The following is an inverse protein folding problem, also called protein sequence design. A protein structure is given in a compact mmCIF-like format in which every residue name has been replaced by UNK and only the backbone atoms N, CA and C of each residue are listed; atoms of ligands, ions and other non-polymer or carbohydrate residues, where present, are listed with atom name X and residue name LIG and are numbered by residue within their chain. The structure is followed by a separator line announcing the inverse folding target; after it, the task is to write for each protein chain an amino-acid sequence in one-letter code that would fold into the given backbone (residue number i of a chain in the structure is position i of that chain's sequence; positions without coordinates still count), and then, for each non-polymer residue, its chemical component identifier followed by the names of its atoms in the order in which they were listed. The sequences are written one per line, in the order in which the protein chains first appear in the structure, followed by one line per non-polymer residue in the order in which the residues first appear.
data_IF_204738608759
#
_entry.id   IF_204738608759
#
_cell.length_a   1.000
_cell.length_b   1.000
_cell.length_c   1.000
_cell.angle_alpha   90.00
_cell.angle_beta   90.00
_cell.angle_gamma   90.00
#
_symmetry.space_group_name_H-M   'P 1'
#
loop_
_entity.id
_entity.type
_entity.pdbx_description
1 polymer ?
#
# COMPACT_ATOMS: atom_id res chain seq x y z
N UNK A 1 4.11 22.00 -31.58
CA UNK A 1 2.57 22.45 -31.32
C UNK A 1 2.12 21.72 -30.14
N UNK A 2 2.15 22.16 -28.98
CA UNK A 2 1.99 21.52 -28.08
C UNK A 2 0.94 21.29 -27.94
N UNK A 3 0.12 20.43 -27.90
CA UNK A 3 -1.17 19.42 -27.79
C UNK A 3 -1.78 19.89 -26.48
N UNK A 4 -3.08 20.57 -26.47
CA UNK A 4 -3.82 20.28 -25.51
C UNK A 4 -5.00 19.73 -25.13
N UNK A 5 -5.13 19.28 -23.63
CA UNK A 5 -5.57 17.83 -23.29
C UNK A 5 -6.71 18.32 -22.24
N UNK A 6 -7.72 17.66 -22.15
CA UNK A 6 -8.67 18.17 -20.95
C UNK A 6 -8.72 16.53 -20.44
N UNK A 7 -9.14 16.99 -19.20
CA UNK A 7 -9.00 15.92 -17.57
C UNK A 7 -9.43 14.93 -18.22
N UNK A 8 -11.00 15.03 -19.07
CA UNK A 8 -11.45 14.44 -19.43
C UNK A 8 -10.86 12.68 -20.55
N UNK A 9 -9.83 13.10 -21.21
CA UNK A 9 -8.91 12.87 -22.15
C UNK A 9 -8.20 11.99 -20.98
N UNK A 10 -7.10 12.80 -20.52
CA UNK A 10 -5.98 12.61 -19.20
C UNK A 10 -6.87 11.46 -18.85
N UNK A 11 -7.66 11.50 -18.21
CA UNK A 11 -8.45 10.19 -17.51
C UNK A 11 -8.69 8.24 -18.18
N UNK A 12 -8.48 8.91 -19.29
CA UNK A 12 -8.08 7.31 -20.56
C UNK A 12 -7.52 6.73 -19.87
N UNK A 13 -6.17 7.19 -19.74
CA UNK A 13 -4.63 7.14 -19.97
C UNK A 13 -4.35 6.43 -18.70
N UNK A 14 -5.06 5.60 -18.30
CA UNK A 14 -5.44 5.45 -16.53
C UNK A 14 -4.90 3.63 -16.63
N UNK A 15 -4.37 3.07 -17.46
CA UNK A 15 -4.21 1.56 -17.69
C UNK A 15 -3.18 0.97 -18.57
N UNK A 16 -3.35 1.12 -19.82
CA UNK A 16 -2.25 1.08 -21.52
C UNK A 16 -1.30 2.05 -21.09
N UNK A 17 -1.76 3.00 -20.99
CA UNK A 17 -0.84 4.45 -21.02
C UNK A 17 -1.32 4.95 -19.61
N UNK A 18 -0.28 5.43 -19.17
CA UNK A 18 -0.45 6.42 -17.57
C UNK A 18 0.04 7.84 -17.50
N UNK A 19 -0.66 8.68 -18.23
CA UNK A 19 -1.15 10.02 -17.91
C UNK A 19 -1.21 10.90 -16.60
N UNK A 20 -0.33 11.42 -16.54
CA UNK A 20 -0.38 12.60 -14.76
C UNK A 20 -0.77 14.07 -15.63
N UNK A 21 -1.29 14.70 -14.42
CA UNK A 21 -1.25 16.17 -14.65
C UNK A 21 -0.50 17.14 -13.73
N UNK A 22 0.42 17.98 -13.79
CA UNK A 22 1.17 18.30 -12.55
C UNK A 22 1.26 20.11 -13.13
N UNK A 23 0.60 20.93 -11.95
CA UNK A 23 0.81 22.22 -12.41
C UNK A 23 0.33 22.54 -14.03
N UNK A 24 -1.05 22.19 -14.02
CA UNK A 24 -1.27 22.31 -15.54
C UNK A 24 -0.79 22.34 -16.55
N UNK A 25 0.33 21.14 -16.87
CA UNK A 25 0.97 20.25 -17.68
C UNK A 25 1.03 18.37 -17.72
N UNK A 26 0.71 18.11 -19.13
CA UNK A 26 0.45 16.55 -19.56
C UNK A 26 1.66 15.87 -19.26
N UNK A 27 1.94 15.34 -18.71
CA UNK A 27 3.12 14.03 -18.21
C UNK A 27 2.67 12.91 -18.91
N UNK A 28 3.38 11.86 -19.64
CA UNK A 28 2.88 10.56 -20.29
C UNK A 28 4.01 9.86 -19.77
N UNK A 29 4.15 9.01 -18.00
CA UNK A 29 4.82 8.92 -17.40
C UNK A 29 5.24 7.10 -17.57
N UNK A 30 4.68 6.67 -18.67
CA UNK A 30 4.69 5.16 -18.94
C UNK A 30 5.83 4.44 -18.75
N UNK A 31 6.75 5.17 -19.78
CA UNK A 31 7.98 4.56 -19.65
C UNK A 31 9.04 4.79 -18.48
N UNK A 32 8.47 5.77 -17.09
CA UNK A 32 9.08 5.86 -16.34
C UNK A 32 8.30 5.04 -14.99
N UNK A 33 7.29 3.97 -14.97
CA UNK A 33 6.42 3.86 -14.22
C UNK A 33 7.67 2.65 -13.59
N UNK A 34 8.43 1.57 -14.01
CA UNK A 34 9.63 0.80 -13.55
C UNK A 34 10.26 1.92 -12.53
N UNK A 35 10.90 2.61 -13.65
CA UNK A 35 12.18 3.60 -12.56
C UNK A 35 11.97 4.22 -11.50
N UNK A 36 10.48 4.86 -11.14
CA UNK A 36 9.93 5.74 -9.95
C UNK A 36 10.57 5.16 -8.41
N UNK A 37 11.93 6.13 -8.21
CA UNK A 37 12.26 5.94 -7.03
C UNK A 37 11.01 5.51 -5.39
N UNK A 38 9.67 5.71 -5.67
CA UNK A 38 8.47 6.09 -4.58
C UNK A 38 7.78 4.70 -4.83
N UNK A 39 8.35 3.61 -5.69
CA UNK A 39 7.16 2.51 -5.75
C UNK A 39 6.28 2.96 -7.25
N UNK A 40 6.06 2.06 -8.40
CA UNK A 40 5.40 1.89 -9.73
C UNK A 40 3.93 1.90 -8.93
N UNK A 41 3.23 1.34 -7.97
CA UNK A 41 1.84 1.69 -7.43
C UNK A 41 1.35 3.22 -7.29
N UNK A 42 2.14 4.03 -6.53
CA UNK A 42 1.89 5.63 -6.60
C UNK A 42 1.13 6.39 -7.91
N UNK A 43 2.18 5.90 -8.87
CA UNK A 43 1.92 6.52 -10.50
C UNK A 43 0.77 5.62 -10.68
N UNK A 44 0.72 4.25 -11.07
CA UNK A 44 -0.48 3.87 -11.25
C UNK A 44 -1.66 4.18 -10.23
N UNK A 45 -1.62 4.56 -9.05
CA UNK A 45 -2.86 5.44 -8.41
C UNK A 45 -3.28 6.63 -8.54
N UNK A 46 -2.32 7.15 -9.24
CA UNK A 46 -2.90 8.75 -9.37
C UNK A 46 -2.75 8.60 -11.05
N UNK A 47 -2.72 7.88 -11.81
CA UNK A 47 -3.08 7.69 -13.13
C UNK A 47 -4.22 8.21 -14.06
N UNK A 48 -4.14 8.63 -14.57
CA UNK A 48 -5.51 9.94 -15.61
C UNK A 48 -6.06 10.75 -14.85
N UNK A 49 -5.16 11.48 -13.37
CA UNK A 49 -5.98 12.56 -12.63
C UNK A 49 -4.72 13.60 -12.49
N UNK A 50 -5.00 14.89 -12.10
CA UNK A 50 -3.95 15.81 -11.56
C UNK A 50 -3.35 15.31 -10.34
N UNK A 51 -2.14 15.44 -9.98
CA UNK A 51 -1.73 14.68 -9.04
C UNK A 51 -0.72 16.14 -8.83
N UNK A 52 -0.65 17.35 -8.64
CA UNK A 52 -0.49 18.45 -8.49
C UNK A 52 0.21 18.52 -7.01
N UNK A 53 -1.19 18.67 -6.45
CA UNK A 53 -0.73 18.40 -4.41
C UNK A 53 -0.04 17.27 -4.63
N UNK A 54 -0.29 16.39 -5.03
CA UNK A 54 1.01 14.66 -4.39
C UNK A 54 1.93 15.09 -4.94
N UNK A 55 2.48 15.72 -5.43
CA UNK A 55 4.05 16.04 -6.74
C UNK A 55 4.40 16.40 -5.69
N UNK A 56 3.64 17.89 -5.48
CA UNK A 56 4.44 18.67 -4.42
C UNK A 56 4.44 18.24 -2.81
N UNK A 57 3.76 18.10 -2.31
CA UNK A 57 4.30 17.47 -1.30
C UNK A 57 4.92 16.15 -0.78
N UNK A 58 5.04 15.31 -1.70
CA UNK A 58 6.49 14.42 -1.88
C UNK A 58 7.50 14.72 -1.72
N UNK A 59 7.75 15.45 -1.83
CA UNK A 59 9.07 16.43 -1.73
C UNK A 59 10.39 15.62 -2.85
N UNK A 60 9.41 15.67 -3.86
CA UNK A 60 10.83 15.02 -5.21
C UNK A 60 12.18 15.83 -4.80
N UNK A 61 13.05 15.41 -5.09
CA UNK A 61 14.32 15.80 -5.23
C UNK A 61 14.71 16.36 -6.74
N UNK A 62 15.90 17.39 -7.49
CA UNK A 62 16.16 18.41 -7.94
C UNK A 62 16.04 17.72 -9.23
N UNK A 63 16.49 15.89 -8.78
CA UNK A 63 16.79 15.08 -10.33
C UNK A 63 15.41 14.47 -10.47
N UNK A 64 14.60 14.80 -10.17
CA UNK A 64 13.26 14.46 -10.46
C UNK A 64 12.46 15.39 -11.36
N UNK A 65 12.69 16.92 -10.78
CA UNK A 65 12.73 18.00 -12.20
C UNK A 65 13.36 17.84 -12.95
N UNK A 66 14.53 17.24 -13.28
CA UNK A 66 15.23 17.51 -14.48
C UNK A 66 14.57 16.08 -15.31
N UNK A 67 13.95 15.72 -15.42
CA UNK A 67 13.34 14.14 -15.87
C UNK A 67 12.02 14.45 -16.32
N UNK A 68 11.10 15.68 -16.09
CA UNK A 68 9.78 16.14 -16.15
C UNK A 68 9.53 16.65 -17.40
N UNK A 69 10.43 17.48 -18.47
CA UNK A 69 10.43 17.93 -19.27
C UNK A 69 10.52 16.78 -20.61
N UNK A 70 11.23 15.80 -20.21
CA UNK A 70 11.44 14.47 -21.25
C UNK A 70 9.72 13.66 -21.24
N UNK A 71 9.29 13.92 -20.04
CA UNK A 71 7.86 13.22 -20.10
C UNK A 71 6.81 14.01 -20.60
N UNK A 72 7.18 15.89 -20.78
CA UNK A 72 5.24 16.64 -21.16
C UNK A 72 5.15 16.45 -22.51
N UNK A 73 3.88 15.62 -22.36
CA UNK A 73 3.04 15.74 -23.87
C UNK A 73 2.16 16.78 -24.24
N UNK A 74 2.40 17.99 -22.94
CA UNK A 74 0.95 18.70 -23.42
C UNK A 74 0.76 19.77 -22.45
N UNK A 75 -0.44 20.44 -22.72
CA UNK A 75 -0.59 21.06 -20.90
C UNK A 75 -2.63 20.95 -20.90
N UNK A 76 -2.45 21.31 -20.06
CA UNK A 76 -4.18 20.98 -19.81
C UNK A 76 -5.27 22.07 -20.74
N UNK A 77 -6.02 21.86 -21.00
CA UNK A 77 -7.22 22.74 -21.57
C UNK A 77 -7.13 24.18 -20.85
N UNK A 78 -7.74 25.37 -21.16
CA UNK A 78 -7.86 25.99 -20.26
C UNK A 78 -9.21 26.11 -20.08
N UNK A 79 -9.97 25.03 -19.99
CA UNK A 79 -11.62 25.11 -19.57
C UNK A 79 -10.94 24.27 -17.82
N UNK A 80 -10.28 23.31 -17.92
CA UNK A 80 -9.94 22.27 -16.69
C UNK A 80 -8.84 22.68 -16.27
N UNK A 81 -7.88 24.24 -16.73
CA UNK A 81 -6.19 24.71 -16.12
C UNK A 81 -6.96 24.93 -14.82
N UNK A 82 -6.08 24.73 -13.52
CA UNK A 82 -5.95 24.82 -12.62
C UNK A 82 -5.27 26.33 -12.46
N UNK A 83 -6.43 27.28 -11.83
CA UNK A 83 -5.92 28.80 -11.29
C UNK A 83 -5.45 28.82 -10.17
N UNK A 84 -4.60 29.70 -9.38
CA UNK A 84 -3.92 30.21 -7.88
C UNK A 84 -4.57 30.66 -7.56
N UNK A 85 -6.23 30.60 -7.55
CA UNK A 85 -7.26 30.64 -6.53
C UNK A 85 -7.84 28.99 -6.47
N UNK A 86 -7.47 28.21 -6.75
CA UNK A 86 -7.82 26.75 -6.10
C UNK A 86 -6.74 25.92 -5.71
N UNK A 87 -5.75 26.94 -5.59
CA UNK A 87 -4.39 25.94 -4.80
C UNK A 87 -3.85 27.08 -3.10
N UNK A 88 -5.06 27.50 -2.98
CA UNK A 88 -4.82 27.69 -1.58
C UNK A 88 -5.81 26.91 -0.87
N UNK A 89 -4.69 26.14 0.46
CA UNK A 89 -5.54 25.34 1.49
C UNK A 89 -7.00 26.21 1.67
N UNK A 90 -7.73 25.47 0.93
CA UNK A 90 -8.88 25.87 2.05
C UNK A 90 -9.13 25.25 2.90
N UNK A 91 -8.67 26.20 4.00
CA UNK A 91 -9.24 26.15 5.47
C UNK A 91 -11.13 26.16 5.33
N UNK A 92 -11.26 25.12 5.14
CA UNK A 92 -12.98 24.40 5.58
C UNK A 92 -13.48 25.16 6.62
N UNK A 93 -13.59 26.18 7.49
CA UNK A 93 -14.07 26.96 8.12
C UNK A 93 -15.80 26.61 7.96
N UNK A 94 -16.57 25.81 8.56
CA UNK A 94 -18.11 26.00 8.08
C UNK A 94 -18.26 25.69 6.66
N UNK A 95 -18.64 23.80 7.09
CA UNK A 95 -19.79 23.47 6.28
C UNK A 95 -20.25 22.51 7.08
N UNK A 96 -21.75 23.13 6.59
CA UNK A 96 -23.02 22.19 7.80
C UNK A 96 -23.24 21.06 7.48
N UNK A 97 -23.80 20.28 8.14
CA UNK A 97 -23.65 18.27 8.28
C UNK A 97 -24.57 17.48 6.89
N UNK A 98 -24.02 16.95 6.25
CA UNK A 98 -24.13 16.13 5.21
C UNK A 98 -24.93 15.43 5.55
N UNK A 99 -26.68 15.65 4.48
CA UNK A 99 -27.67 14.50 4.55
C UNK A 99 -27.39 12.88 4.94
N UNK A 100 -28.39 11.80 5.60
CA UNK A 100 -27.90 11.12 5.86
C UNK A 100 -28.73 10.11 4.26
N UNK A 101 -27.71 9.57 3.28
CA UNK A 101 -27.99 8.93 2.62
C UNK A 101 -27.30 7.42 3.26
N UNK A 102 -28.25 5.85 2.14
CA UNK A 102 -28.37 4.90 2.60
C UNK A 102 -27.20 3.85 3.25
N UNK A 103 -26.76 2.97 3.63
CA UNK A 103 -25.96 1.82 3.97
C UNK A 103 -25.51 1.21 2.71
N UNK A 104 -24.50 1.69 2.00
CA UNK A 104 -23.49 1.22 0.86
C UNK A 104 -22.32 1.63 0.86
N UNK A 105 -21.34 0.89 0.13
CA UNK A 105 -19.89 0.76 0.04
C UNK A 105 -19.40 2.49 0.55
N UNK A 106 -18.69 2.59 1.78
CA UNK A 106 -18.47 3.72 2.59
C UNK A 106 -17.29 4.73 1.34
N UNK A 107 -16.29 3.28 1.04
CA UNK A 107 -14.93 4.37 0.49
C UNK A 107 -15.58 4.22 -1.17
N UNK A 108 -15.38 5.25 -1.98
CA UNK A 108 -15.55 5.12 -3.29
C UNK A 108 -13.80 5.47 -3.55
N UNK A 109 -12.93 4.29 -4.60
CA UNK A 109 -11.70 3.90 -5.04
C UNK A 109 -11.58 5.50 -5.33
N UNK A 110 -11.95 6.63 -6.53
CA UNK A 110 -11.41 7.15 -7.33
C UNK A 110 -11.96 8.55 -6.79
N UNK A 111 -12.77 8.35 -5.36
CA UNK A 111 -12.92 9.84 -4.84
C UNK A 111 -12.17 9.94 -3.20
N UNK A 112 -11.75 10.96 -3.18
CA UNK A 112 -11.10 11.45 -1.77
C UNK A 112 -12.53 11.75 -0.97
N UNK A 113 -12.30 11.03 0.18
CA UNK A 113 -13.32 11.31 1.59
C UNK A 113 -12.81 11.97 2.85
N UNK A 114 -13.18 12.91 3.21
CA UNK A 114 -12.74 13.37 4.32
C UNK A 114 -13.16 12.13 5.84
N UNK A 115 -11.73 11.90 6.74
CA UNK A 115 -11.88 11.36 7.60
C UNK A 115 -11.14 11.51 8.60
N UNK A 116 -11.90 12.00 9.99
CA UNK A 116 -11.67 12.78 11.16
C UNK A 116 -10.36 12.15 11.99
N UNK A 117 -9.72 12.16 12.45
CA UNK A 117 -8.79 11.20 13.87
C UNK A 117 -9.51 11.65 14.76
N UNK A 118 -9.85 10.32 15.36
CA UNK A 118 -10.48 10.47 16.52
C UNK A 118 -9.62 9.99 17.83
N UNK A 119 -8.60 8.60 17.29
CA UNK A 119 -7.43 8.21 18.43
C UNK A 119 -6.37 8.44 17.69
N UNK A 120 -5.11 8.44 18.46
CA UNK A 120 -3.46 8.61 17.97
C UNK A 120 -3.15 7.35 19.62
N UNK A 121 -2.67 6.66 18.78
CA UNK A 121 -2.19 5.88 19.90
C UNK A 121 -0.10 5.54 19.67
N UNK A 122 0.32 6.02 20.55
CA UNK A 122 1.89 6.00 20.26
C UNK A 122 2.27 4.12 20.64
N UNK A 123 2.64 3.69 20.00
CA UNK A 123 2.99 1.98 20.46
C UNK A 123 4.74 2.19 20.82
N UNK A 124 5.58 3.18 19.76
CA UNK A 124 6.79 2.88 20.15
C UNK A 124 7.29 4.45 19.60
N UNK A 125 8.68 4.52 19.54
CA UNK A 125 9.34 6.01 19.25
C UNK A 125 9.34 6.05 17.68
N UNK A 126 8.75 5.11 16.77
CA UNK A 126 8.42 5.15 15.58
C UNK A 126 7.31 4.83 14.78
N UNK A 127 6.48 4.42 15.68
CA UNK A 127 5.21 3.85 15.26
C UNK A 127 3.94 4.28 15.88
N UNK A 128 3.11 4.43 15.64
CA UNK A 128 1.34 5.37 16.20
C UNK A 128 0.27 4.99 15.11
N UNK A 129 -0.63 4.32 16.17
CA UNK A 129 -1.83 3.90 15.54
C UNK A 129 -2.59 5.27 15.53
N UNK A 130 -3.24 5.52 14.46
CA UNK A 130 -4.33 6.52 14.07
C UNK A 130 -5.66 5.91 13.74
N UNK A 131 -6.53 6.23 14.38
CA UNK A 131 -8.12 5.18 14.48
C UNK A 131 -8.82 6.78 13.85
N UNK A 132 -9.27 6.60 12.74
CA UNK A 132 -10.32 7.63 11.72
C UNK A 132 -11.67 7.25 12.27
N UNK A 133 -12.11 8.06 12.28
CA UNK A 133 -13.96 8.16 11.80
C UNK A 133 -14.26 7.69 10.44
N UNK A 134 -15.33 6.48 10.72
CA UNK A 134 -15.74 6.18 9.10
C UNK A 134 -16.76 7.13 8.82
N UNK A 135 -17.35 8.15 7.99
CA UNK A 135 -18.92 8.73 7.59
C UNK A 135 -19.35 7.70 6.67
N UNK A 136 -20.76 7.40 7.43
CA UNK A 136 -21.46 7.59 8.49
C UNK A 136 -20.95 6.94 9.65
N UNK A 137 -20.70 7.47 10.63
CA UNK A 137 -20.09 6.52 12.19
C UNK A 137 -20.59 4.69 12.54
N UNK A 138 -22.06 4.39 11.69
CA UNK A 138 -22.13 3.20 11.67
C UNK A 138 -21.95 2.37 10.62
N UNK A 139 -21.25 2.76 9.65
CA UNK A 139 -21.24 1.99 8.71
C UNK A 139 -20.14 1.20 8.08
N UNK A 140 -19.84 0.32 7.29
CA UNK A 140 -19.39 -0.63 7.24
C UNK A 140 -18.18 -0.81 6.48
N UNK A 141 -16.28 -0.29 6.45
CA UNK A 141 -15.91 0.04 5.77
C UNK A 141 -16.01 -1.04 4.65
N UNK A 142 -16.12 -2.43 3.99
CA UNK A 142 -16.67 -3.06 3.20
C UNK A 142 -15.21 -3.41 1.94
N UNK A 143 -14.03 -3.07 2.71
CA UNK A 143 -12.09 -2.91 2.00
C UNK A 143 -12.48 -5.17 1.58
N UNK A 144 -12.38 -5.09 -0.01
CA UNK A 144 -12.06 -6.43 -0.21
C UNK A 144 -10.72 -7.09 0.71
N UNK A 145 -10.87 -8.35 0.89
CA UNK A 145 -9.58 -8.70 1.35
C UNK A 145 -8.27 -8.50 0.98
N UNK A 146 -7.22 -8.15 1.55
CA UNK A 146 -5.59 -7.58 0.55
C UNK A 146 -5.95 -6.20 -0.42
N UNK A 147 -6.98 -5.38 -0.19
CA UNK A 147 -7.24 -4.17 -0.66
C UNK A 147 -6.93 -3.24 0.64
N UNK A 148 -6.13 -2.38 0.21
CA UNK A 148 -6.30 -0.77 1.26
C UNK A 148 -6.87 0.63 1.31
N UNK A 149 -6.74 1.01 2.00
CA UNK A 149 -7.02 2.79 1.99
C UNK A 149 -5.90 3.03 1.32
N UNK A 150 -5.95 4.24 0.55
CA UNK A 150 -5.18 5.43 -0.01
C UNK A 150 -5.50 6.64 0.82
N UNK A 151 -4.48 7.15 1.40
CA UNK A 151 -4.70 8.63 2.22
C UNK A 151 -3.67 9.46 1.68
N UNK A 152 -4.06 10.44 1.56
CA UNK A 152 -3.56 12.18 0.57
C UNK A 152 -3.33 12.61 2.11
N UNK A 153 -1.67 12.84 2.68
CA UNK A 153 -1.47 13.14 3.86
C UNK A 153 -0.52 14.49 3.39
N UNK A 154 -1.45 15.55 3.41
CA UNK A 154 -0.53 16.91 3.31
C UNK A 154 0.19 17.26 4.12
N UNK A 155 0.05 16.99 5.23
CA UNK A 155 0.89 17.06 6.62
C UNK A 155 1.90 15.83 7.21
N UNK A 156 2.82 16.14 7.87
CA UNK A 156 3.57 14.84 8.14
C UNK A 156 2.65 14.07 9.09
N UNK A 157 2.45 13.03 9.11
CA UNK A 157 1.56 12.32 9.95
C UNK A 157 1.28 12.28 11.50
N UNK A 158 3.19 12.89 11.84
CA UNK A 158 3.29 13.03 13.21
C UNK A 158 2.57 14.10 14.29
N UNK A 159 2.68 15.04 12.60
CA UNK A 159 1.94 16.72 13.13
C UNK A 159 0.68 16.46 13.61
N UNK A 160 -0.48 15.15 13.35
CA UNK A 160 -2.13 15.21 13.15
C UNK A 160 -2.12 15.44 14.89
N UNK A 161 -3.27 16.37 15.25
CA UNK A 161 -3.74 16.20 16.14
C UNK A 161 -5.39 15.66 16.23
N UNK A 162 -5.96 15.35 17.22
CA UNK A 162 -7.08 14.68 17.47
C UNK A 162 -8.62 16.04 17.02
N UNK A 163 -9.27 15.34 16.09
CA UNK A 163 -9.74 16.26 15.33
C UNK A 163 -9.86 16.83 14.17
N UNK A 164 -8.44 16.44 13.39
CA UNK A 164 -7.67 16.82 12.36
C UNK A 164 -8.33 15.98 10.99
N UNK A 165 -8.15 15.97 10.08
CA UNK A 165 -8.89 15.54 8.91
C UNK A 165 -7.77 14.97 7.67
N UNK A 166 -7.80 13.86 7.64
CA UNK A 166 -7.25 13.42 6.39
C UNK A 166 -8.35 12.72 5.24
N UNK A 167 -7.54 12.88 4.39
CA UNK A 167 -8.24 12.60 2.63
C UNK A 167 -7.81 11.37 2.61
N UNK A 168 -9.23 10.73 2.35
CA UNK A 168 -8.98 9.28 1.99
C UNK A 168 -9.80 8.37 0.85
N UNK A 169 -9.29 7.44 0.57
CA UNK A 169 -10.32 6.77 -1.04
C UNK A 169 -9.83 5.41 -1.09
N UNK A 170 -10.56 4.20 -1.28
CA UNK A 170 -10.27 3.10 -1.36
C UNK A 170 -12.00 2.11 -2.14
N UNK A 171 -11.80 0.88 -1.89
CA UNK A 171 -10.56 0.42 -1.72
C UNK A 171 -9.11 0.40 -2.69
N UNK A 172 -8.26 0.19 -2.66
CA UNK A 172 -6.85 0.04 -3.59
C UNK A 172 -5.75 -1.23 -3.92
N UNK A 173 -5.81 -1.09 -4.56
CA UNK A 173 -5.06 -2.64 -4.71
C UNK A 173 -5.59 -3.42 -5.30
N UNK A 174 -4.30 -4.19 -6.38
CA UNK A 174 -4.56 -5.34 -6.81
C UNK A 174 -5.21 -6.78 -6.35
N UNK A 175 -4.66 -7.18 -5.10
CA UNK A 175 -4.47 -8.55 -4.62
C UNK A 175 -6.35 -8.53 -3.79
N UNK A 176 -6.76 -9.46 -4.16
CA UNK A 176 -7.64 -9.89 -3.28
C UNK A 176 -7.95 -11.54 -2.77
N UNK A 177 -7.97 -11.44 -1.93
CA UNK A 177 -8.27 -13.24 -1.29
C UNK A 177 -9.40 -13.99 -1.17
N UNK A 178 -9.34 -14.77 -1.93
CA UNK A 178 -10.22 -16.35 -1.94
C UNK A 178 -10.01 -17.17 -1.30
N UNK A 179 -10.80 -17.37 -0.88
CA UNK A 179 -10.76 -19.31 0.32
C UNK A 179 -10.26 -20.68 -0.36
N UNK A 180 -8.99 -20.71 -0.19
CA UNK A 180 -8.16 -21.67 -0.67
C UNK A 180 -7.72 -21.59 -2.12
N UNK A 181 -7.44 -20.19 -2.33
CA UNK A 181 -7.25 -19.62 -3.96
C UNK A 181 -5.56 -19.98 -3.82
N UNK A 182 -4.91 -20.51 -3.15
CA UNK A 182 -3.51 -21.21 -3.18
C UNK A 182 -3.31 -22.33 -1.64
N UNK A 183 -2.71 -23.48 -1.26
CA UNK A 183 -2.63 -24.44 -0.59
C UNK A 183 -1.93 -23.79 0.53
N UNK A 184 -0.76 -22.69 0.35
CA UNK A 184 0.07 -22.25 1.25
C UNK A 184 0.55 -20.73 0.44
N UNK A 185 0.81 -19.89 1.44
CA UNK A 185 1.78 -18.91 1.67
C UNK A 185 2.86 -18.47 1.82
N UNK A 186 3.87 -18.31 1.49
CA UNK A 186 5.19 -17.74 1.81
C UNK A 186 5.20 -15.95 2.09
N UNK A 187 4.77 -15.63 3.14
CA UNK A 187 4.96 -14.14 3.40
C UNK A 187 6.13 -13.21 3.86
N UNK A 188 6.44 -12.74 3.32
CA UNK A 188 7.98 -11.83 3.82
C UNK A 188 7.61 -10.31 4.27
N UNK A 189 7.78 -9.92 5.09
CA UNK A 189 7.47 -8.09 5.61
C UNK A 189 8.53 -7.94 6.10
N UNK A 190 8.50 -6.23 6.06
CA UNK A 190 9.46 -5.22 6.86
C UNK A 190 8.43 -4.05 7.49
N UNK A 191 9.19 -3.70 9.05
CA UNK A 191 8.27 -3.03 9.66
C UNK A 191 6.67 -2.66 9.19
N UNK A 192 6.17 -1.78 8.73
CA UNK A 192 4.76 -1.29 8.70
C UNK A 192 3.94 -2.41 7.41
N UNK A 193 4.77 -2.93 6.97
CA UNK A 193 4.43 -3.68 5.77
C UNK A 193 3.29 -5.21 6.38
N UNK A 194 3.33 -5.29 7.80
CA UNK A 194 3.08 -5.86 8.79
C UNK A 194 1.23 -6.36 8.26
N UNK A 195 0.70 -4.77 7.70
CA UNK A 195 -0.31 -4.68 7.45
C UNK A 195 -1.57 -5.52 6.80
N UNK A 196 -0.92 -5.30 4.96
CA UNK A 196 -1.46 -6.42 4.40
C UNK A 196 -1.59 -7.88 5.03
N UNK A 197 -0.28 -8.23 5.39
CA UNK A 197 -0.13 -9.54 5.57
C UNK A 197 -1.17 -9.89 7.17
N UNK A 198 -0.98 -9.14 7.79
CA UNK A 198 -2.67 -9.52 8.84
C UNK A 198 -3.61 -9.38 8.58
N UNK A 199 -3.73 -8.90 7.54
CA UNK A 199 -5.51 -8.67 6.54
C UNK A 199 -5.60 -10.18 6.21
N UNK A 200 -4.97 -10.74 5.75
CA UNK A 200 -4.91 -11.69 5.13
C UNK A 200 -5.05 -12.97 5.86
N UNK A 201 -4.17 -12.98 6.93
CA UNK A 201 -3.82 -13.79 8.05
C UNK A 201 -5.14 -14.00 8.82
N UNK A 202 -5.57 -12.75 9.57
CA UNK A 202 -7.09 -12.76 10.06
C UNK A 202 -7.94 -13.80 9.30
N UNK A 203 -7.73 -13.13 7.98
CA UNK A 203 -9.07 -13.57 6.90
C UNK A 203 -9.25 -15.32 6.98
N UNK A 204 -8.20 -15.76 6.31
CA UNK A 204 -7.67 -16.95 6.99
C UNK A 204 -8.29 -18.15 8.19
N UNK A 205 -7.71 -17.47 9.09
CA UNK A 205 -8.17 -17.51 10.40
C UNK A 205 -9.93 -17.68 10.62
N UNK A 206 -10.55 -16.35 10.41
CA UNK A 206 -12.01 -16.51 10.45
C UNK A 206 -12.69 -17.54 9.51
N UNK A 207 -12.02 -17.76 8.40
CA UNK A 207 -12.93 -18.89 7.08
C UNK A 207 -12.50 -20.05 7.46
N UNK A 208 -11.82 -20.33 8.59
CA UNK A 208 -10.92 -21.70 9.04
C UNK A 208 -12.75 -22.56 9.24
N UNK A 209 -13.20 -22.00 9.51
CA UNK A 209 -14.86 -22.66 10.42
C UNK A 209 -15.96 -23.45 8.71
N UNK A 210 -15.47 -22.51 7.77
CA UNK A 210 -16.08 -22.46 6.43
C UNK A 210 -15.50 -23.48 5.47
N UNK A 211 -14.26 -24.09 5.93
CA UNK A 211 -13.76 -25.11 5.28
C UNK A 211 -12.16 -24.12 4.73
N UNK A 212 -11.62 -23.43 5.40
CA UNK A 212 -10.63 -22.56 5.22
C UNK A 212 -9.39 -23.38 5.11
N UNK A 213 -8.69 -23.72 4.16
CA UNK A 213 -7.54 -25.02 5.00
C UNK A 213 -6.20 -24.53 4.50
N UNK A 214 -5.92 -22.96 3.87
CA UNK A 214 -4.59 -22.35 3.61
C UNK A 214 -4.08 -22.22 4.66
N UNK A 215 -2.31 -22.84 4.31
CA UNK A 215 -1.40 -22.88 5.21
C UNK A 215 -0.79 -21.05 4.81
N UNK A 216 0.05 -20.87 6.06
CA UNK A 216 0.77 -19.60 6.00
C UNK A 216 2.54 -19.69 6.71
N UNK A 217 3.13 -19.95 5.97
CA UNK A 217 4.80 -19.00 6.47
C UNK A 217 5.11 -17.66 6.52
N UNK A 218 5.33 -17.28 7.57
CA UNK A 218 5.82 -15.43 7.66
C UNK A 218 6.92 -15.08 8.14
N UNK A 219 7.71 -15.09 7.73
CA UNK A 219 8.94 -14.02 8.36
C UNK A 219 8.39 -12.63 7.70
N UNK A 220 8.65 -12.26 8.85
CA UNK A 220 8.50 -10.92 9.67
C UNK A 220 10.07 -10.27 10.10
N UNK A 221 10.62 -9.18 9.51
CA UNK A 221 11.67 -8.72 9.99
C UNK A 221 11.87 -7.43 10.28
N UNK A 222 12.49 -6.92 10.99
CA UNK A 222 12.68 -5.42 11.89
C UNK A 222 13.85 -5.35 12.02
N UNK A 223 14.62 -4.34 12.58
CA UNK A 223 15.80 -3.87 12.92
C UNK A 223 16.00 -4.22 14.47
N UNK A 224 14.90 -3.72 15.36
CA UNK A 224 14.98 -4.20 16.42
C UNK A 224 14.15 -5.04 17.22
N UNK A 225 13.94 -5.76 18.48
CA UNK A 225 12.86 -6.65 19.35
C UNK A 225 11.42 -5.91 18.93
N UNK A 226 11.87 -4.61 20.02
CA UNK A 226 11.36 -3.46 19.87
C UNK A 226 10.30 -2.83 18.73
N UNK A 227 10.64 -3.44 17.73
CA UNK A 227 10.11 -2.57 15.98
C UNK A 227 8.76 -3.48 15.67
N UNK A 228 8.90 -4.94 16.42
CA UNK A 228 7.98 -5.89 16.00
C UNK A 228 6.72 -5.58 16.46
N UNK A 229 6.18 -5.30 15.09
CA UNK A 229 4.53 -4.56 15.58
C UNK A 229 3.72 -5.79 15.67
N UNK A 230 2.59 -5.50 16.68
CA UNK A 230 1.52 -6.58 17.01
C UNK A 230 2.33 -7.66 17.51
N UNK A 231 3.33 -7.65 18.33
CA UNK A 231 3.95 -9.34 18.61
C UNK A 231 2.86 -10.19 19.50
N UNK A 232 2.26 -9.55 20.31
CA UNK A 232 1.16 -10.53 21.27
C UNK A 232 0.36 -10.96 20.34
N UNK A 233 -0.05 -10.56 19.41
CA UNK A 233 -1.13 -10.82 18.57
C UNK A 233 -1.07 -12.13 17.49
N UNK A 234 0.09 -11.58 16.79
CA UNK A 234 0.75 -12.39 16.17
C UNK A 234 1.09 -13.84 16.52
N UNK A 235 1.86 -14.10 17.70
CA UNK A 235 2.10 -14.90 18.57
C UNK A 235 0.84 -15.23 19.14
N UNK A 236 -0.04 -15.14 19.39
CA UNK A 236 -1.29 -15.67 19.73
C UNK A 236 -1.88 -16.17 18.44
N UNK A 237 -2.04 -16.03 17.38
CA UNK A 237 -2.25 -15.98 16.12
C UNK A 237 -1.65 -17.74 15.71
N UNK A 238 -0.76 -17.58 15.93
CA UNK A 238 0.52 -18.76 15.51
C UNK A 238 0.34 -19.93 16.56
N UNK A 239 0.43 -19.67 18.10
CA UNK A 239 -0.23 -20.38 18.99
C UNK A 239 -1.39 -21.58 18.61
N UNK A 240 -2.67 -20.25 18.54
CA UNK A 240 -4.33 -20.99 18.11
C UNK A 240 -4.60 -21.60 16.97
N UNK A 241 -3.36 -21.27 15.85
CA UNK A 241 -3.73 -22.04 14.63
C UNK A 241 -2.50 -22.90 13.74
N UNK A 242 -2.81 -24.05 13.97
CA UNK A 242 -1.46 -25.12 13.32
C UNK A 242 -0.64 -24.67 12.29
N UNK A 243 -2.07 -24.05 11.19
CA UNK A 243 -1.77 -23.99 9.81
C UNK A 243 -0.64 -22.68 9.66
N UNK A 244 -0.61 -21.48 10.98
CA UNK A 244 -0.44 -20.54 10.61
C UNK A 244 1.25 -20.53 11.64
N UNK A 245 2.77 -19.92 10.97
CA UNK A 245 4.02 -20.27 11.35
C UNK A 245 4.31 -18.70 11.17
N UNK A 246 5.15 -17.85 12.10
CA UNK A 246 5.78 -17.01 12.10
C UNK A 246 6.94 -17.03 13.00
N UNK A 247 8.15 -16.23 11.74
CA UNK A 247 9.25 -16.79 11.76
C UNK A 247 10.16 -15.09 11.93
N UNK A 248 10.49 -14.64 12.75
CA UNK A 248 10.63 -13.34 13.49
C UNK A 248 12.56 -13.09 12.91
N UNK A 249 12.63 -12.20 12.40
CA UNK A 249 13.99 -11.85 11.71
C UNK A 249 14.36 -10.42 12.28
N UNK A 250 15.84 -9.99 13.17
CA UNK A 250 16.23 -9.09 13.65
C UNK A 250 17.78 -8.93 13.10
N UNK A 251 17.95 -7.40 12.68
CA UNK A 251 19.54 -6.97 12.45
C UNK A 251 19.90 -6.99 13.74
N UNK A 252 19.19 -6.73 14.98
CA UNK A 252 19.92 -6.45 15.98
C UNK A 252 18.94 -6.85 17.22
N UNK A 253 19.08 -8.19 17.11
CA UNK A 253 18.68 -8.97 18.42
C UNK A 253 19.02 -9.24 19.30
N UNK A 254 18.21 -9.25 20.71
CA UNK A 254 18.71 -9.19 22.40
C UNK A 254 19.32 -10.64 22.18
N UNK A 255 20.44 -10.49 23.72
CA UNK A 255 20.53 -11.38 24.00
C UNK A 255 19.44 -13.01 24.08
N UNK A 256 19.83 -14.10 23.63
CA UNK A 256 18.84 -15.27 23.57
C UNK A 256 17.97 -15.43 22.82
N UNK A 257 18.20 -14.47 21.72
CA UNK A 257 17.20 -14.61 20.31
C UNK A 257 17.38 -15.89 19.80
N UNK A 258 16.41 -16.42 19.42
CA UNK A 258 16.32 -17.71 18.62
C UNK A 258 15.84 -17.64 17.16
N UNK A 259 15.07 -16.61 17.07
CA UNK A 259 14.68 -15.99 15.33
C UNK A 259 15.89 -16.28 14.45
N UNK A 260 15.78 -15.34 13.03
CA UNK A 260 16.71 -14.94 12.36
C UNK A 260 17.46 -13.98 13.11
N UNK A 261 18.86 -14.16 12.16
CA UNK A 261 19.84 -12.47 12.59
C UNK A 261 20.26 -11.90 11.15
N UNK A 262 19.92 -10.56 11.20
CA UNK A 262 20.62 -9.57 9.80
C UNK A 262 19.37 -10.34 8.83
N UNK A 263 19.42 -9.77 7.32
CA UNK A 263 19.12 -9.61 6.58
C UNK A 263 17.98 -11.28 6.00
N UNK A 264 16.55 -11.25 5.66
CA UNK A 264 16.19 -12.12 5.30
C UNK A 264 16.81 -12.63 4.00
N UNK A 265 17.61 -13.90 4.07
CA UNK A 265 18.52 -14.57 3.12
C UNK A 265 17.82 -15.67 2.71
N UNK A 266 18.37 -16.23 1.23
CA UNK A 266 17.93 -17.47 0.78
C UNK A 266 17.81 -19.32 1.49
N UNK A 267 18.61 -19.08 2.61
CA UNK A 267 18.45 -20.04 3.81
C UNK A 267 17.21 -19.80 4.17
N UNK A 268 17.23 -18.59 4.93
CA UNK A 268 16.20 -18.51 5.76
C UNK A 268 14.63 -18.72 5.13
N UNK A 269 14.15 -18.43 3.83
CA UNK A 269 13.33 -18.79 2.96
C UNK A 269 13.90 -19.83 2.45
N UNK A 270 14.57 -20.69 2.02
CA UNK A 270 14.11 -22.17 1.54
C UNK A 270 13.97 -23.28 3.25
N UNK A 271 14.14 -22.54 4.23
CA UNK A 271 13.65 -23.38 5.55
C UNK A 271 12.31 -23.15 5.94
N UNK A 272 11.92 -21.81 6.21
CA UNK A 272 10.87 -21.58 6.51
C UNK A 272 9.40 -21.38 5.49
N UNK A 273 9.90 -21.18 4.14
CA UNK A 273 9.04 -20.93 3.27
C UNK A 273 8.21 -22.25 2.54
N UNK A 274 7.52 -22.72 2.02
CA UNK A 274 6.99 -23.59 1.03
C UNK A 274 7.85 -23.16 -0.13
N UNK A 275 8.06 -24.23 -0.39
CA UNK A 275 9.17 -24.28 -1.81
C UNK A 275 8.30 -24.51 -3.25
N UNK A 276 8.81 -23.60 -4.48
CA UNK A 276 8.28 -23.44 -5.67
C UNK A 276 7.12 -24.43 -5.87
N UNK A 277 5.83 -23.99 -6.23
CA UNK A 277 4.67 -24.87 -7.12
C UNK A 277 3.31 -23.74 -7.47
N UNK A 278 2.56 -24.77 -8.20
CA UNK A 278 1.77 -23.82 -9.12
C UNK A 278 0.95 -23.86 -7.55
N UNK A 279 1.13 -23.92 -6.52
CA UNK A 279 -0.31 -23.80 -5.85
C UNK A 279 -0.05 -23.21 -4.70
N UNK A 280 1.58 -22.65 -4.38
CA UNK A 280 1.68 -21.91 -4.10
C UNK A 280 2.01 -20.29 -4.23
N UNK A 281 1.78 -19.19 -3.26
CA UNK A 281 2.07 -17.47 -3.49
C UNK A 281 3.07 -17.11 -2.39
N UNK A 282 3.93 -16.18 -2.67
CA UNK A 282 4.80 -15.71 -1.95
C UNK A 282 4.37 -14.14 -2.25
N UNK A 283 4.07 -13.39 -0.87
CA UNK A 283 3.34 -12.48 -0.65
C UNK A 283 4.94 -11.46 0.22
N UNK A 284 5.18 -10.52 -0.35
CA UNK A 284 6.16 -9.06 -0.57
C UNK A 284 5.58 -8.04 0.24
N UNK A 285 5.63 -7.48 1.37
CA UNK A 285 5.80 -6.10 1.28
C UNK A 285 6.77 -5.53 2.42
N UNK A 286 6.85 -4.15 2.11
CA UNK A 286 8.46 -4.04 2.76
C UNK A 286 9.20 -2.58 2.36
N UNK A 287 10.26 -2.00 2.78
CA UNK A 287 10.43 -1.34 2.00
C UNK A 287 11.37 -1.63 0.78
N UNK A 288 11.56 -0.50 -0.26
CA UNK A 288 11.70 -0.81 -1.64
C UNK A 288 13.15 -1.70 -1.60
N UNK A 289 14.27 -1.48 -0.95
CA UNK A 289 15.44 -2.12 -0.93
C UNK A 289 15.37 -3.75 -0.87
N UNK A 290 14.21 -3.62 0.43
CA UNK A 290 14.06 -5.46 0.62
C UNK A 290 13.07 -6.17 -0.35
N UNK A 291 12.49 -5.39 -1.18
CA UNK A 291 11.49 -5.44 -2.24
C UNK A 291 12.38 -6.20 -3.12
N UNK A 292 13.15 -5.57 -3.69
CA UNK A 292 14.21 -5.69 -4.52
C UNK A 292 14.79 -7.09 -4.40
N UNK A 293 15.33 -7.12 -3.07
CA UNK A 293 16.04 -7.87 -2.88
C UNK A 293 15.78 -9.40 -2.75
N UNK A 294 14.03 -9.27 -2.12
CA UNK A 294 13.65 -10.99 -1.93
C UNK A 294 12.63 -11.36 -3.27
N UNK A 295 12.48 -10.24 -4.41
CA UNK A 295 12.05 -10.32 -5.74
C UNK A 295 13.29 -11.59 -6.38
N UNK A 296 14.89 -10.96 -6.58
CA UNK A 296 15.80 -11.93 -6.84
C UNK A 296 16.05 -13.01 -6.14
N UNK A 297 16.43 -13.18 -4.88
CA UNK A 297 16.51 -14.27 -4.07
C UNK A 297 15.57 -15.32 -4.33
N UNK A 298 14.07 -14.89 -4.69
CA UNK A 298 12.67 -15.95 -4.55
C UNK A 298 13.58 -16.42 -6.16
N UNK A 299 13.62 -15.76 -7.18
CA UNK A 299 14.14 -16.17 -8.23
C UNK A 299 15.14 -17.09 -8.59
N UNK A 300 15.75 -16.94 -7.76
CA UNK A 300 17.12 -17.75 -7.61
C UNK A 300 16.76 -18.94 -6.96
N UNK A 301 15.62 -18.94 -6.26
CA UNK A 301 15.00 -20.43 -5.55
C UNK A 301 14.45 -21.09 -6.45
N UNK A 302 13.79 -20.83 -7.29
CA UNK A 302 13.30 -21.27 -8.89
C UNK A 302 11.79 -20.42 -8.72
N UNK A 303 11.35 -19.14 -7.97
CA UNK A 303 9.79 -19.41 -8.10
C UNK A 303 9.89 -18.20 -9.68
N UNK A 304 8.79 -18.60 -10.09
CA UNK A 304 8.76 -17.97 -11.17
C UNK A 304 9.06 -16.27 -10.68
N UNK A 305 9.75 -15.75 -12.22
CA UNK A 305 10.09 -14.46 -12.24
C UNK A 305 8.99 -12.89 -11.57
N UNK A 306 9.41 -12.33 -10.84
CA UNK A 306 8.25 -11.44 -10.10
C UNK A 306 8.22 -10.09 -11.58
N UNK A 307 7.37 -9.69 -11.57
CA UNK A 307 6.96 -8.38 -12.76
C UNK A 307 7.50 -7.33 -11.75
N UNK A 308 7.49 -6.23 -12.15
CA UNK A 308 7.99 -4.83 -11.95
C UNK A 308 6.51 -4.62 -11.01
N UNK A 309 4.90 -4.55 -11.76
CA UNK A 309 3.84 -4.24 -11.38
C UNK A 309 2.78 -6.00 -10.88
N UNK A 310 2.71 -6.31 -9.91
CA UNK A 310 2.17 -7.42 -9.55
C UNK A 310 0.80 -7.55 -9.91
N UNK A 311 0.54 -8.56 -10.36
CA UNK A 311 -0.93 -8.85 -10.83
C UNK A 311 -1.22 -10.40 -10.03
N UNK A 312 -2.96 -10.54 -9.88
CA UNK A 312 -3.15 -11.64 -8.97
C UNK A 312 -2.40 -12.85 -8.90
N UNK A 313 -2.26 -13.39 -10.26
CA UNK A 313 -2.26 -14.53 -10.80
C UNK A 313 -0.53 -14.94 -10.38
N UNK A 314 0.17 -14.25 -9.94
CA UNK A 314 1.91 -14.11 -10.36
C UNK A 314 2.10 -14.73 -9.24
N UNK A 315 3.02 -15.94 -9.35
CA UNK A 315 3.12 -16.55 -7.87
C UNK A 315 3.96 -15.77 -7.26
N UNK A 316 4.88 -14.54 -7.14
CA UNK A 316 5.30 -13.54 -6.64
C UNK A 316 4.43 -12.22 -6.50
N UNK A 317 4.04 -11.49 -5.19
CA UNK A 317 3.11 -10.73 -5.31
C UNK A 317 3.27 -9.45 -4.36
N UNK A 318 3.92 -8.10 -4.64
CA UNK A 318 4.81 -7.15 -3.93
C UNK A 318 2.85 -6.26 -3.70
N UNK A 319 2.70 -5.63 -2.71
CA UNK A 319 2.24 -5.09 -2.25
C UNK A 319 2.40 -3.74 -2.09
#
# INVERSE_FOLDING_TARGET
MYQELTLAEVAKHNTKDIYIVIRNKVYNVTSFVDDHPGSADILIDIAGQDCTEAYDDAGHSDEAHEILPELEIGKLSAADAITKASLVPQVVSNVTKPVHEAIGNVLKPNVFQESELQEKTEVSHNVTIYRFKLPPEDSILSLPIGQHISGLITQHLAGLEIGDYIRVRGPKGAFTYTQNMVRHFGMIAGGTGLTPMLQIIRTIVRGRPDGDKTEVDFIFANVNEKDILLRQELEQIAKDNSGIRIHHVLNNPPEGWTGGVGFVNADMISKWLPAPADDIKILLCGPPPMISAMKNITESLGYQKARSVSKLEDQIFAF
#
